data_IF_045357397618
#
_entry.id   IF_045357397618
#
_cell.length_a   1.000
_cell.length_b   1.000
_cell.length_c   1.000
_cell.angle_alpha   90.00
_cell.angle_beta   90.00
_cell.angle_gamma   90.00
#
_symmetry.space_group_name_H-M   'P 1'
#
loop_
_entity.id
_entity.type
_entity.pdbx_description
1 polymer ?
#
# COMPACT_ATOMS: atom_id res chain seq x y z
N UNK A 1 -3.86 2.95 -25.79
CA UNK A 1 -3.76 3.92 -25.38
C UNK A 1 -2.87 3.45 -24.07
N UNK A 2 -2.20 3.40 -23.79
CA UNK A 2 -1.34 2.98 -22.41
C UNK A 2 -1.35 3.78 -21.23
N UNK A 3 -2.40 3.42 -20.32
CA UNK A 3 -2.71 4.17 -19.09
C UNK A 3 -0.92 4.51 -18.55
N UNK A 4 -0.82 5.70 -18.11
CA UNK A 4 0.81 5.64 -17.38
C UNK A 4 0.39 5.21 -15.84
N UNK A 5 0.83 3.37 -15.81
CA UNK A 5 1.02 2.96 -14.40
C UNK A 5 1.70 3.33 -13.27
N UNK A 6 2.00 4.62 -13.16
CA UNK A 6 1.74 4.36 -11.81
C UNK A 6 0.36 5.21 -11.24
N UNK A 7 -0.30 3.64 -11.05
CA UNK A 7 -1.43 3.30 -10.84
C UNK A 7 -1.37 3.15 -8.82
N UNK A 8 -1.80 4.60 -8.19
CA UNK A 8 -1.89 4.83 -6.94
C UNK A 8 -2.44 3.60 -6.27
N UNK A 9 -1.80 2.58 -5.23
CA UNK A 9 -2.74 1.64 -4.89
C UNK A 9 -4.47 1.47 -4.49
N UNK A 10 -4.29 2.59 -3.62
CA UNK A 10 -6.43 3.27 -3.54
C UNK A 10 -7.10 3.09 -4.63
N UNK A 11 -6.71 3.72 -6.07
CA UNK A 11 -7.28 3.40 -6.94
C UNK A 11 -7.04 1.88 -7.79
N UNK A 12 -5.93 1.18 -7.29
CA UNK A 12 -5.87 -0.30 -7.70
C UNK A 12 -6.78 -1.20 -7.45
N UNK A 13 -6.72 -1.40 -5.71
CA UNK A 13 -7.77 -1.97 -5.02
C UNK A 13 -9.33 -1.49 -4.97
N UNK A 14 -9.52 -0.47 -5.65
CA UNK A 14 -11.02 0.08 -5.86
C UNK A 14 -11.45 -0.60 -7.16
N UNK A 15 -10.26 -0.52 -8.12
CA UNK A 15 -10.59 -0.92 -9.64
C UNK A 15 -10.99 -2.75 -9.59
N UNK A 16 -10.68 -3.11 -8.35
CA UNK A 16 -10.43 -4.80 -8.38
C UNK A 16 -8.82 -5.39 -8.59
N UNK A 17 -8.13 -4.33 -8.76
CA UNK A 17 -6.77 -4.88 -9.29
C UNK A 17 -6.30 -5.88 -7.91
N UNK A 18 -5.41 -6.79 -8.20
CA UNK A 18 -4.74 -7.71 -7.49
C UNK A 18 -3.31 -7.01 -6.55
N UNK A 19 -3.28 -7.09 -5.39
CA UNK A 19 -2.03 -6.72 -4.74
C UNK A 19 -0.52 -7.00 -5.30
N UNK A 20 -1.11 -8.32 -5.81
CA UNK A 20 0.47 -8.53 -7.24
C UNK A 20 0.40 -7.94 -8.34
N UNK A 21 -0.35 -6.55 -8.65
CA UNK A 21 -0.32 -5.60 -9.32
C UNK A 21 0.73 -4.49 -9.14
N UNK A 22 0.89 -4.98 -7.95
CA UNK A 22 1.80 -4.01 -7.64
C UNK A 22 3.48 -4.19 -8.33
N UNK A 23 3.73 -2.68 -9.14
CA UNK A 23 5.00 -2.13 -9.78
C UNK A 23 6.27 -2.00 -9.16
N UNK A 24 5.72 -1.71 -7.91
CA UNK A 24 7.56 -1.96 -6.86
C UNK A 24 8.46 -2.64 -6.59
N UNK A 25 9.34 -2.62 -6.36
CA UNK A 25 10.66 -3.85 -6.22
C UNK A 25 10.39 -3.74 -4.93
N UNK A 26 10.18 -5.51 -4.44
CA UNK A 26 9.91 -5.58 -3.34
C UNK A 26 10.61 -5.78 -1.92
N UNK A 27 10.08 -5.36 -0.90
CA UNK A 27 10.79 -4.83 0.37
C UNK A 27 11.71 -3.46 0.31
N UNK A 28 11.12 -2.70 -0.74
CA UNK A 28 11.31 -0.99 -0.99
C UNK A 28 10.12 -0.28 0.37
N UNK A 29 10.55 0.81 -0.10
CA UNK A 29 9.64 1.85 0.73
C UNK A 29 8.34 1.86 -0.22
N UNK A 30 8.41 2.07 -1.41
CA UNK A 30 7.67 2.25 -2.51
C UNK A 30 6.89 1.06 -2.66
N UNK A 31 6.88 0.12 -2.64
CA UNK A 31 6.69 -1.24 -2.36
C UNK A 31 5.34 -1.49 -1.11
N UNK A 32 5.98 -1.29 -0.21
CA UNK A 32 5.53 -1.18 1.18
C UNK A 32 3.95 0.14 1.38
N UNK A 33 4.86 1.19 0.49
CA UNK A 33 3.58 2.92 0.51
C UNK A 33 2.19 2.13 -0.23
N UNK A 34 2.87 1.19 -1.39
CA UNK A 34 1.29 0.86 -2.28
C UNK A 34 0.76 -0.27 -1.67
N UNK A 35 1.10 -1.14 -0.88
CA UNK A 35 0.19 -2.08 -0.14
C UNK A 35 -0.53 -1.59 0.82
N UNK A 36 0.17 -0.32 1.39
CA UNK A 36 -0.69 0.18 2.45
C UNK A 36 -2.05 1.33 1.73
N UNK A 37 -1.47 1.95 0.52
CA UNK A 37 -2.99 2.33 -0.04
C UNK A 37 -3.87 1.60 -0.60
N UNK A 38 -3.09 0.39 -1.12
CA UNK A 38 -4.45 -0.68 -1.98
C UNK A 38 -5.29 -1.31 -0.15
N UNK A 39 -4.93 -1.37 0.51
CA UNK A 39 -5.84 -1.63 1.84
C UNK A 39 -6.31 -0.81 2.04
N UNK A 40 -5.72 0.05 2.27
CA UNK A 40 -7.01 1.12 2.68
C UNK A 40 -8.00 1.76 1.68
N UNK A 41 -7.60 1.39 -0.20
CA UNK A 41 -8.60 1.56 -0.69
C UNK A 41 -9.38 0.04 -0.49
N UNK A 42 -9.23 -0.93 -0.40
CA UNK A 42 -10.07 -2.18 -0.47
C UNK A 42 -10.78 -1.94 0.96
N UNK A 43 -10.43 -1.86 2.27
CA UNK A 43 -11.03 -0.67 3.32
C UNK A 43 -11.98 0.45 2.65
N UNK A 44 -12.02 1.07 1.98
CA UNK A 44 -12.50 2.09 1.59
C UNK A 44 -14.01 1.51 0.88
N UNK A 45 -13.78 0.56 0.49
CA UNK A 45 -15.10 -0.58 -0.29
C UNK A 45 -15.90 -1.12 0.65
N UNK A 46 -15.46 -1.50 1.50
CA UNK A 46 -16.26 -2.39 2.53
C UNK A 46 -16.93 -1.04 3.53
N UNK A 47 -18.24 -2.10 3.71
CA UNK A 47 -19.13 -1.10 4.61
C UNK A 47 -18.35 -1.09 6.11
N UNK A 48 -18.87 -0.07 6.27
CA UNK A 48 -18.05 0.80 7.77
C UNK A 48 -18.28 -0.36 9.04
N UNK A 49 -19.15 -1.30 9.25
CA UNK A 49 -19.10 -2.02 10.35
C UNK A 49 -18.50 -3.49 9.71
N UNK A 50 -17.90 -3.37 8.58
CA UNK A 50 -17.08 -4.78 8.43
C UNK A 50 -15.71 -4.83 9.61
N UNK A 51 -16.16 -6.49 9.77
CA UNK A 51 -14.73 -5.87 10.65
C UNK A 51 -13.79 -6.31 10.00
N UNK A 52 -13.63 -6.94 8.45
CA UNK A 52 -12.65 -7.00 7.79
C UNK A 52 -11.97 -5.63 7.59
N UNK A 53 -12.93 -4.38 7.23
CA UNK A 53 -12.45 -2.97 7.11
C UNK A 53 -11.33 -2.54 7.92
N UNK A 54 -11.62 -2.66 9.35
CA UNK A 54 -11.04 -2.97 10.59
C UNK A 54 -9.53 -3.39 10.26
N UNK A 55 -10.06 -5.10 9.89
CA UNK A 55 -8.46 -5.56 9.97
C UNK A 55 -7.33 -4.79 8.72
N UNK A 56 -8.16 -4.46 7.58
CA UNK A 56 -7.65 -3.87 6.08
C UNK A 56 -6.53 -2.44 6.37
N UNK A 57 -7.44 -1.84 7.31
CA UNK A 57 -6.78 -0.46 8.03
C UNK A 57 -5.65 -0.56 8.65
N UNK A 58 -5.74 -1.79 9.80
CA UNK A 58 -5.08 -2.11 10.99
C UNK A 58 -3.21 -2.56 9.54
N UNK A 59 -3.68 -3.36 8.34
CA UNK A 59 -2.95 -4.04 7.87
C UNK A 59 -1.94 -2.73 7.11
N UNK A 60 -2.99 -1.68 6.59
CA UNK A 60 -2.52 -0.52 5.55
C UNK A 60 -1.41 0.44 6.60
N UNK A 61 -1.73 0.66 8.15
CA UNK A 61 -0.83 1.37 9.16
C UNK A 61 0.60 0.47 8.99
N UNK A 62 0.03 -0.84 9.03
CA UNK A 62 1.79 -1.92 9.32
C UNK A 62 2.30 -1.33 8.19
N UNK A 63 2.02 -1.14 7.06
CA UNK A 63 3.01 -0.87 6.30
C UNK A 63 3.47 0.39 6.08
N UNK A 64 2.36 1.59 6.29
CA UNK A 64 3.25 2.64 6.63
C UNK A 64 4.16 2.83 7.39
N UNK A 65 4.12 2.33 8.46
CA UNK A 65 5.28 1.92 9.60
C UNK A 65 6.35 1.45 8.70
N UNK A 66 6.10 0.37 8.22
CA UNK A 66 7.50 -0.39 7.70
C UNK A 66 7.91 0.31 6.01
N UNK A 67 7.20 1.21 5.59
CA UNK A 67 8.20 1.81 4.92
C UNK A 67 8.48 3.02 5.18
N UNK A 68 8.15 3.69 6.17
CA UNK A 68 8.62 4.65 7.12
C UNK A 68 9.77 4.31 7.30
N UNK A 69 9.87 3.09 8.08
CA UNK A 69 11.48 2.82 8.52
C UNK A 69 12.45 2.14 7.56
N UNK A 70 11.99 1.68 6.76
CA UNK A 70 13.06 1.61 5.63
C UNK A 70 13.33 2.72 5.14
N UNK A 71 12.67 4.24 4.91
CA UNK A 71 13.44 5.33 4.55
C UNK A 71 14.33 5.69 5.50
N UNK A 72 14.01 5.73 7.06
CA UNK A 72 15.14 6.22 8.28
C UNK A 72 16.23 5.06 8.23
N UNK A 73 16.37 3.94 7.93
CA UNK A 73 17.54 3.05 7.38
C UNK A 73 18.33 3.51 6.16
N UNK A 74 17.46 3.67 5.33
CA UNK A 74 18.43 4.10 4.14
C UNK A 74 19.06 5.64 4.60
N UNK A 75 18.06 6.32 4.98
CA UNK A 75 19.15 7.51 5.33
C UNK A 75 20.40 7.69 6.56
N UNK A 76 20.14 6.56 7.47
CA UNK A 76 20.80 6.42 8.44
C UNK A 76 21.99 5.81 8.19
N UNK A 77 22.48 4.52 6.81
CA UNK A 77 23.31 4.08 6.54
C UNK A 77 24.45 4.68 5.91
N UNK A 78 24.34 6.25 5.21
CA UNK A 78 25.80 6.45 4.83
C UNK A 78 26.58 7.65 5.47
N UNK A 79 27.37 7.04 6.51
CA UNK A 79 28.92 7.60 7.06
C UNK A 79 29.94 6.96 6.68
#
# INVERSE_FOLDING_TARGET
MALPFTVDGRTAAQQGASVTSNPYPFDSAAYYEWLADWHAGKAATLRSNAPERAKLAALADQYRQRAASIRLTTTSGGI
#
